data_IF_012473172325
#
_entry.id   IF_012473172325
#
_cell.length_a   1.000
_cell.length_b   1.000
_cell.length_c   1.000
_cell.angle_alpha   90.00
_cell.angle_beta   90.00
_cell.angle_gamma   90.00
#
_symmetry.space_group_name_H-M   'P 1'
#
loop_
_entity.id
_entity.type
_entity.pdbx_description
1 polymer ?
#
# COMPACT_ATOMS: atom_id res chain seq x y z
N UNK A 1 12.46 -2.02 3.49
CA UNK A 1 10.83 -2.22 3.53
C UNK A 1 10.32 -1.55 2.19
N UNK A 2 10.52 -2.65 1.34
CA UNK A 2 10.02 -2.73 0.03
C UNK A 2 8.87 -3.82 0.03
N UNK A 3 8.09 -4.08 0.16
CA UNK A 3 7.17 -4.86 0.64
C UNK A 3 5.67 -4.83 -0.40
N UNK A 4 5.75 -3.98 -1.31
CA UNK A 4 5.07 -4.13 -2.22
C UNK A 4 5.78 -4.09 -3.87
N UNK A 5 4.87 -5.57 -4.16
CA UNK A 5 6.19 -5.72 -5.40
C UNK A 5 5.65 -5.22 -6.32
N UNK A 6 6.61 -4.89 -7.81
CA UNK A 6 6.20 -4.33 -9.41
C UNK A 6 4.63 -4.66 -9.55
N UNK A 7 4.18 -5.91 -9.15
CA UNK A 7 2.57 -6.24 -9.31
C UNK A 7 1.65 -6.04 -8.87
N UNK A 8 2.19 -5.49 -8.20
CA UNK A 8 0.67 -4.57 -7.25
C UNK A 8 0.49 -5.80 -6.03
N UNK A 9 1.74 -6.68 -5.38
CA UNK A 9 1.13 -7.49 -4.57
C UNK A 9 1.97 -7.13 -3.35
N UNK A 10 1.31 -7.69 -2.24
CA UNK A 10 2.43 -7.61 -0.79
C UNK A 10 3.09 -8.87 -0.49
N UNK A 11 4.70 -8.49 -0.07
CA UNK A 11 5.27 -9.68 -0.12
C UNK A 11 5.82 -9.30 2.02
N UNK A 12 4.64 -10.18 2.20
CA UNK A 12 5.15 -10.29 3.74
C UNK A 12 6.24 -11.13 4.42
N UNK A 13 6.87 -11.44 3.56
CA UNK A 13 8.23 -12.87 4.27
C UNK A 13 9.50 -12.08 4.89
N UNK A 14 9.69 -10.89 4.88
CA UNK A 14 10.77 -9.93 5.40
C UNK A 14 10.04 -8.46 6.47
N UNK A 15 9.38 -8.94 6.93
CA UNK A 15 9.02 -8.48 8.12
C UNK A 15 10.03 -7.43 9.05
N UNK A 16 9.75 -5.97 9.70
CA UNK A 16 10.19 -5.50 10.45
C UNK A 16 9.60 -5.81 11.79
N UNK A 17 9.97 -5.58 12.79
CA UNK A 17 9.31 -5.43 14.41
C UNK A 17 9.57 -3.96 14.65
N UNK A 18 8.56 -3.90 15.56
CA UNK A 18 8.68 -2.58 16.33
C UNK A 18 8.05 -2.24 17.86
N UNK A 19 8.26 -1.63 18.49
CA UNK A 19 7.53 -1.54 19.73
C UNK A 19 6.62 -0.31 19.06
N UNK A 20 5.16 0.01 19.01
CA UNK A 20 4.48 0.58 18.45
C UNK A 20 3.42 1.41 20.36
N UNK A 21 3.49 2.65 20.14
CA UNK A 21 2.73 3.46 21.05
C UNK A 21 0.83 3.17 20.57
N UNK A 22 0.06 3.36 22.15
CA UNK A 22 -1.28 3.23 21.44
C UNK A 22 -1.97 4.18 20.15
N UNK A 23 -1.11 5.31 20.49
CA UNK A 23 -1.86 6.34 18.73
C UNK A 23 -0.76 6.17 17.65
N UNK A 24 0.66 5.04 17.51
CA UNK A 24 0.59 4.78 16.26
C UNK A 24 0.19 3.61 15.76
N UNK A 25 -0.69 2.84 16.79
CA UNK A 25 -1.39 1.80 15.99
C UNK A 25 -2.75 2.56 15.64
N UNK A 26 -3.23 3.39 16.29
CA UNK A 26 -4.26 3.72 15.40
C UNK A 26 -4.16 4.33 14.35
N UNK A 27 -2.90 5.15 13.84
CA UNK A 27 -3.11 5.44 12.69
C UNK A 27 -2.13 5.02 11.59
N UNK A 28 -1.32 4.19 11.84
CA UNK A 28 -1.06 3.33 11.24
C UNK A 28 -1.29 1.67 11.04
N UNK A 29 -2.02 1.53 11.38
CA UNK A 29 -3.11 -0.10 11.32
C UNK A 29 -3.22 -0.26 10.06
N UNK A 30 -2.86 -1.30 9.68
CA UNK A 30 -3.20 -1.99 8.38
C UNK A 30 -5.08 -2.78 8.93
N UNK A 31 -5.99 -2.61 7.80
CA UNK A 31 -6.99 -3.46 7.84
C UNK A 31 -7.89 -4.27 6.18
N UNK A 32 -8.38 -4.78 6.82
CA UNK A 32 -8.70 -5.75 5.24
C UNK A 32 -9.38 -4.27 4.41
N UNK A 33 -9.28 -4.62 2.96
CA UNK A 33 -9.71 -3.56 2.03
C UNK A 33 -8.79 -2.28 1.98
N UNK A 34 -7.80 -1.63 2.87
CA UNK A 34 -6.90 -0.35 2.84
C UNK A 34 -5.85 -0.73 1.44
N UNK A 35 -6.14 -0.02 0.36
CA UNK A 35 -5.39 0.72 -0.43
C UNK A 35 -4.00 1.37 0.50
N UNK A 36 -3.26 1.11 -0.34
CA UNK A 36 -1.87 1.52 -0.10
C UNK A 36 -1.10 1.81 -1.04
N UNK A 37 -0.25 2.74 -1.09
CA UNK A 37 0.74 3.41 -1.85
C UNK A 37 1.98 3.77 -1.45
N UNK A 38 3.00 3.76 -1.94
CA UNK A 38 4.51 3.91 -1.89
C UNK A 38 4.48 4.96 -2.46
N UNK A 39 5.09 6.29 -1.59
CA UNK A 39 4.95 7.63 -2.13
C UNK A 39 6.80 8.45 -1.85
N UNK A 40 7.23 7.31 -0.82
CA UNK A 40 8.58 7.68 -0.82
C UNK A 40 9.46 6.69 -0.97
N UNK A 41 9.92 6.80 -2.00
CA UNK A 41 11.55 5.86 -2.83
C UNK A 41 12.52 6.70 -3.79
N UNK A 42 13.40 6.28 -4.13
CA UNK A 42 13.80 6.19 -5.37
C UNK A 42 13.01 6.27 -6.65
N UNK A 43 13.03 7.23 -7.39
CA UNK A 43 11.54 7.17 -8.77
C UNK A 43 11.41 6.01 -9.03
N UNK A 44 12.47 4.80 -9.22
CA UNK A 44 11.93 3.48 -9.94
C UNK A 44 11.28 2.74 -8.89
N UNK A 45 10.79 3.28 -7.60
CA UNK A 45 10.24 2.51 -6.87
C UNK A 45 8.73 3.05 -6.39
N UNK A 46 8.61 4.52 -6.79
CA UNK A 46 7.76 5.42 -6.55
C UNK A 46 6.49 4.55 -7.21
N UNK A 47 5.38 4.53 -6.95
CA UNK A 47 4.10 4.05 -7.53
C UNK A 47 3.62 3.24 -7.38
N UNK A 48 4.22 2.39 -6.87
CA UNK A 48 4.38 0.86 -6.22
C UNK A 48 2.86 1.04 -5.35
N UNK A 49 1.58 0.07 -5.52
CA UNK A 49 0.37 -0.05 -4.68
C UNK A 49 -0.18 -1.66 -4.49
N UNK A 50 -0.63 -1.51 -3.56
CA UNK A 50 -1.89 -2.89 -3.31
C UNK A 50 -3.05 -2.78 -1.97
N UNK A 51 -3.43 -3.85 -2.34
CA UNK A 51 -4.55 -4.09 -1.07
C UNK A 51 -4.43 -4.86 -0.33
N UNK A 52 -4.29 -4.83 1.47
CA UNK A 52 -4.18 -5.58 2.19
C UNK A 52 -5.35 -6.19 2.44
N UNK A 53 -5.16 -7.49 1.82
CA UNK A 53 -6.66 -8.79 2.45
C UNK A 53 -5.60 -9.49 3.19
N UNK A 54 -5.87 -9.33 4.91
CA UNK A 54 -5.16 -9.77 5.95
C UNK A 54 -5.91 -9.67 7.35
N UNK A 55 -5.77 -10.15 8.25
CA UNK A 55 -6.03 -10.14 9.48
C UNK A 55 -5.85 -8.15 9.73
N UNK A 56 -7.08 -8.12 10.13
CA UNK A 56 -7.36 -6.45 11.02
C UNK A 56 -6.10 -6.21 11.89
N UNK A 57 -5.76 -5.58 12.66
CA UNK A 57 -4.81 -4.97 13.55
C UNK A 57 -3.58 -5.49 13.63
N UNK A 58 -2.64 -6.29 12.46
CA UNK A 58 -1.88 -7.19 12.32
C UNK A 58 -0.32 -6.51 12.27
N UNK A 59 -1.04 -5.88 11.01
CA UNK A 59 0.44 -4.99 10.48
C UNK A 59 0.01 -3.71 10.54
N UNK A 60 1.47 -2.73 10.53
CA UNK A 60 2.09 -1.48 10.92
C UNK A 60 2.41 -1.36 9.33
N UNK A 61 1.99 0.02 8.70
CA UNK A 61 2.58 0.91 8.06
C UNK A 61 3.60 1.99 8.57
N UNK A 62 4.72 1.97 7.23
CA UNK A 62 5.33 3.14 7.93
C UNK A 62 4.86 4.78 7.45
N UNK A 63 5.66 5.67 7.37
CA UNK A 63 6.09 7.36 6.75
C UNK A 63 6.01 7.15 5.08
N UNK A 64 6.41 6.07 4.53
CA UNK A 64 6.71 5.71 3.00
C UNK A 64 5.02 5.83 2.45
N UNK A 65 4.06 4.63 3.43
CA UNK A 65 3.17 4.49 2.85
C UNK A 65 2.07 5.35 2.91
N UNK A 66 1.17 5.76 2.14
CA UNK A 66 -0.06 6.73 1.74
C UNK A 66 -1.40 5.56 2.14
N UNK A 67 -1.83 5.61 2.81
CA UNK A 67 -3.02 4.67 3.22
C UNK A 67 -4.02 5.05 2.67
N UNK A 68 -5.12 4.88 1.49
CA UNK A 68 -5.88 5.39 0.73
C UNK A 68 -7.60 4.56 0.71
N UNK A 69 -8.40 5.51 1.38
CA UNK A 69 -9.80 4.55 2.04
C UNK A 69 -10.88 5.13 0.54
N UNK A 70 -11.18 4.19 -0.71
CA UNK A 70 -11.75 4.70 -1.65
C UNK A 70 -13.24 4.77 -0.73
N UNK A 71 -14.62 5.34 -1.81
CA UNK A 71 -15.63 5.58 -1.32
C UNK A 71 -16.51 4.02 -2.01
N UNK A 72 -17.56 3.54 -1.75
CA UNK A 72 -18.21 2.50 -2.41
C UNK A 72 -18.22 2.55 -3.92
N UNK A 73 -18.33 3.44 -4.71
CA UNK A 73 -18.07 3.77 -5.79
C UNK A 73 -16.95 3.19 -6.59
N UNK A 74 -15.74 2.93 -6.07
CA UNK A 74 -14.59 2.27 -6.64
C UNK A 74 -13.88 0.80 -5.80
N UNK A 75 -14.38 -0.11 -6.20
CA UNK A 75 -13.33 -1.10 -5.59
C UNK A 75 -12.10 -1.22 -5.64
N UNK A 76 -11.56 -1.32 -4.29
CA UNK A 76 -10.07 -0.98 -3.92
C UNK A 76 -9.16 -2.23 -5.31
N UNK A 77 -9.52 -3.44 -5.13
CA UNK A 77 -8.95 -4.48 -6.37
C UNK A 77 -9.36 -3.63 -6.98
N UNK A 78 -9.98 -3.37 -7.96
CA UNK A 78 -9.94 -2.53 -9.91
C UNK A 78 -9.01 -1.58 -9.13
N UNK A 79 -8.61 -0.82 -8.90
CA UNK A 79 -8.31 0.18 -8.20
C UNK A 79 -6.67 -0.31 -8.74
N UNK A 80 -5.89 -0.78 -7.68
CA UNK A 80 -5.00 -1.31 -7.67
C UNK A 80 -4.47 -2.63 -9.48
N UNK A 81 -5.51 -3.16 -10.02
CA UNK A 81 -5.72 -3.73 -10.89
C UNK A 81 -4.98 -2.75 -11.95
N UNK A 82 -5.62 -1.65 -12.21
CA UNK A 82 -6.11 -0.59 -13.54
C UNK A 82 -4.58 -0.13 -13.45
N UNK A 83 -4.16 0.29 -11.17
CA UNK A 83 -2.78 1.22 -11.48
C UNK A 83 -1.87 0.56 -11.98
N UNK A 84 -1.68 -0.87 -11.81
CA UNK A 84 -0.72 -1.82 -11.53
C UNK A 84 -0.63 -2.73 -13.27
N UNK A 85 -1.43 -1.85 -14.22
CA UNK A 85 -1.62 -2.36 -15.43
C UNK A 85 -0.33 -1.45 -16.24
N UNK A 86 -0.30 -1.39 -17.41
CA UNK A 86 0.91 -0.80 -18.14
C UNK A 86 0.25 0.47 -18.19
N UNK A 87 -0.70 0.30 -18.58
CA UNK A 87 -1.54 1.82 -18.96
C UNK A 87 -1.65 2.50 -17.34
N UNK A 88 -1.77 2.40 -16.53
CA UNK A 88 -1.95 2.71 -15.32
C UNK A 88 -0.37 3.47 -15.02
N UNK A 89 0.64 2.43 -15.01
CA UNK A 89 1.80 3.11 -14.44
C UNK A 89 2.21 3.55 -15.78
N UNK A 90 2.21 3.61 -17.00
CA UNK A 90 2.44 4.53 -18.02
C UNK A 90 2.08 6.34 -17.50
N UNK A 91 0.80 5.96 -17.35
CA UNK A 91 0.14 7.27 -16.62
C UNK A 91 0.88 7.91 -15.22
N UNK A 92 1.11 7.23 -14.51
CA UNK A 92 1.97 7.64 -12.99
C UNK A 92 2.82 8.40 -13.33
N UNK A 93 3.99 7.75 -14.09
CA UNK A 93 5.10 7.63 -14.04
C UNK A 93 5.53 9.61 -15.23
N UNK A 94 4.46 9.84 -15.99
CA UNK A 94 4.46 11.08 -16.52
C UNK A 94 4.24 12.49 -15.77
N UNK A 95 3.77 12.57 -14.71
CA UNK A 95 3.55 13.21 -13.66
C UNK A 95 5.06 13.63 -12.74
#
# INVERSE_FOLDING_TARGET
>A
MDNITENGELDLSKLVYVQATGSELEGATLNDSDFIYNTRNAPKLVGKCTVYHGENGRYLFNNNILRIKFKEELNPDFANYYLNSEVGKAKIRRL
#
